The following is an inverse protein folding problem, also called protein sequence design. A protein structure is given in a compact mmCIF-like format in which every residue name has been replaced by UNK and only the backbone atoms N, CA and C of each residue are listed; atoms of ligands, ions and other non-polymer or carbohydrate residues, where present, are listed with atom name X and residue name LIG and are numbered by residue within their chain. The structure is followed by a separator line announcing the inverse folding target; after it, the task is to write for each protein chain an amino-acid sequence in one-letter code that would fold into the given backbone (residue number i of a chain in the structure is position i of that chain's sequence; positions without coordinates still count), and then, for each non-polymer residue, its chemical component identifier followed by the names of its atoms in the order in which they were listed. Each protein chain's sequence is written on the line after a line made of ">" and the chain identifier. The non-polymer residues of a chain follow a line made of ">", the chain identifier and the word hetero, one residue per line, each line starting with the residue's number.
data_IF_110372823857
#
_entry.id   IF_110372823857
#
_cell.length_a   1.000
_cell.length_b   1.000
_cell.length_c   1.000
_cell.angle_alpha   90.00
_cell.angle_beta   90.00
_cell.angle_gamma   90.00
#
_symmetry.space_group_name_H-M   'P 1'
#
loop_
_entity.id
_entity.type
_entity.pdbx_description
1 polymer ?
#
# COMPACT_ATOMS: atom_id res chain seq x y z
N UNK A 1 11.77 -31.08 16.87
CA UNK A 1 12.40 -29.90 15.17
C UNK A 1 10.72 -29.70 14.83
N UNK A 2 10.79 -28.53 14.98
CA UNK A 2 9.77 -27.65 14.50
C UNK A 2 10.44 -26.32 13.35
N UNK A 3 9.42 -26.42 12.43
CA UNK A 3 9.93 -25.66 11.54
C UNK A 3 10.52 -24.34 11.80
N UNK A 4 11.29 -23.73 11.01
CA UNK A 4 11.79 -22.29 11.02
C UNK A 4 10.71 -21.54 10.03
N UNK A 5 10.02 -20.45 10.73
CA UNK A 5 9.37 -20.03 10.02
C UNK A 5 10.19 -18.98 8.97
N UNK A 6 10.74 -18.81 8.23
CA UNK A 6 11.21 -17.94 7.26
C UNK A 6 9.82 -17.20 6.81
N UNK A 7 10.06 -15.69 7.53
CA UNK A 7 9.09 -14.76 6.73
C UNK A 7 9.68 -14.33 5.21
N UNK A 8 8.47 -14.55 4.93
CA UNK A 8 8.65 -14.22 3.08
C UNK A 8 9.29 -13.02 2.81
N UNK A 9 9.42 -13.38 1.88
CA UNK A 9 10.36 -12.30 1.05
C UNK A 9 9.17 -11.51 -0.06
N UNK A 10 8.05 -11.60 0.04
CA UNK A 10 7.04 -11.06 -1.03
C UNK A 10 6.32 -9.76 -0.40
N UNK A 11 6.44 -9.59 0.79
CA UNK A 11 5.96 -8.56 1.32
C UNK A 11 6.41 -7.45 1.21
N UNK A 12 6.14 -6.24 0.76
CA UNK A 12 6.47 -5.08 0.76
C UNK A 12 5.66 -3.85 1.14
N UNK A 13 6.28 -3.26 2.01
CA UNK A 13 6.18 -2.46 3.11
C UNK A 13 6.43 -0.75 2.46
N UNK A 14 5.77 0.17 2.92
CA UNK A 14 5.57 1.49 2.49
C UNK A 14 4.90 2.48 2.99
N UNK A 15 4.73 3.45 3.12
CA UNK A 15 3.42 4.75 3.41
C UNK A 15 2.63 5.48 2.12
N UNK A 16 1.60 5.05 2.28
CA UNK A 16 0.37 5.40 1.87
C UNK A 16 0.16 7.20 2.09
N UNK A 17 0.34 8.56 0.86
CA UNK A 17 -0.07 9.14 1.46
C UNK A 17 -0.86 9.80 0.12
N UNK A 18 -2.06 10.97 0.41
CA UNK A 18 -3.02 11.62 -0.34
C UNK A 18 -1.65 12.61 -0.95
N UNK A 19 -2.40 12.83 -1.97
CA UNK A 19 -1.95 13.63 -2.88
C UNK A 19 -2.90 14.91 -3.68
N UNK A 20 -4.03 15.21 -3.32
CA UNK A 20 -5.07 15.63 -3.80
C UNK A 20 -5.84 15.05 -4.76
N UNK A 21 -6.86 15.58 -4.83
CA UNK A 21 -7.86 15.07 -6.66
C UNK A 21 -7.66 13.54 -6.53
N UNK A 22 -7.92 12.79 -5.13
CA UNK A 22 -8.07 11.40 -4.77
C UNK A 22 -7.05 10.25 -5.80
N UNK A 23 -5.94 11.56 -5.32
CA UNK A 23 -4.49 10.55 -5.94
C UNK A 23 -3.65 10.08 -4.88
N UNK A 24 -3.55 9.32 -5.27
CA UNK A 24 -3.02 8.25 -3.73
C UNK A 24 -1.56 7.48 -4.15
N UNK A 25 -0.50 8.24 -3.70
CA UNK A 25 0.99 7.40 -3.54
C UNK A 25 1.71 6.96 -2.45
N UNK A 26 2.23 5.49 -3.01
CA UNK A 26 3.09 4.54 -1.89
C UNK A 26 4.13 4.94 -1.83
N UNK A 27 4.77 5.44 -1.26
CA UNK A 27 5.89 6.13 -1.32
C UNK A 27 6.87 5.35 -0.17
N UNK A 28 8.24 5.92 -0.16
CA UNK A 28 8.86 5.45 0.57
C UNK A 28 9.43 3.79 0.80
N UNK A 29 8.91 3.15 -0.37
CA UNK A 29 9.16 1.60 -0.93
C UNK A 29 11.22 1.20 -1.02
N UNK A 30 11.28 0.70 -0.71
CA UNK A 30 12.90 0.31 -0.71
C UNK A 30 12.87 -0.20 -2.09
N UNK A 31 13.92 0.76 -2.88
CA UNK A 31 14.60 0.07 -4.38
C UNK A 31 14.56 -1.22 -4.78
N UNK A 32 14.89 -1.92 -3.96
CA UNK A 32 15.41 -3.54 -4.11
C UNK A 32 14.33 -4.28 -4.12
N UNK A 33 12.97 -3.84 -3.45
CA UNK A 33 12.08 -5.06 -3.71
C UNK A 33 11.21 -4.52 -4.70
N UNK A 34 10.66 -5.31 -5.63
CA UNK A 34 9.63 -5.16 -7.08
C UNK A 34 8.46 -5.24 -6.28
N UNK A 35 8.10 -4.41 -7.25
CA UNK A 35 6.70 -3.69 -7.26
C UNK A 35 6.23 -3.57 -8.37
N UNK A 36 4.84 -3.70 -9.19
CA UNK A 36 4.52 -4.04 -10.34
C UNK A 36 2.92 -3.20 -10.73
N UNK A 37 2.79 -3.00 -11.76
CA UNK A 37 1.05 -2.41 -12.00
C UNK A 37 -0.03 -3.98 -11.89
N UNK A 38 -0.96 -3.58 -10.81
CA UNK A 38 -2.02 -4.59 -10.35
C UNK A 38 -1.73 -4.74 -9.50
N UNK A 39 -0.17 -4.48 -8.55
CA UNK A 39 -0.18 -5.41 -7.11
C UNK A 39 -1.13 -4.66 -6.37
N UNK A 40 -1.77 -4.97 -5.47
CA UNK A 40 -2.62 -5.03 -4.50
C UNK A 40 -1.82 -4.34 -3.03
N UNK A 41 -2.48 -2.84 -2.91
CA UNK A 41 -1.98 -2.55 -1.69
C UNK A 41 -3.17 -2.58 -0.31
N UNK A 42 -2.21 -2.89 0.35
CA UNK A 42 -3.59 -3.26 1.95
C UNK A 42 -3.10 -2.37 2.73
N UNK A 43 -3.67 -1.94 4.31
CA UNK A 43 -3.44 -1.47 5.57
C UNK A 43 -2.28 -2.62 5.93
N UNK A 44 -1.38 -2.32 7.15
CA UNK A 44 -0.24 -3.12 7.63
C UNK A 44 -1.05 -2.62 9.05
N UNK A 45 -0.60 -3.45 10.27
CA UNK A 45 -0.65 -3.50 11.62
C UNK A 45 0.51 -2.55 11.82
N UNK A 46 1.22 -1.82 11.06
CA UNK A 46 2.44 -1.06 11.72
C UNK A 46 2.17 0.00 12.23
N UNK A 47 1.58 1.14 11.89
CA UNK A 47 1.23 1.95 12.18
C UNK A 47 0.48 1.92 13.74
N UNK A 48 -0.30 0.99 13.46
CA UNK A 48 -1.13 0.84 15.12
C UNK A 48 -2.27 1.39 15.16
N UNK A 49 -2.78 2.13 14.01
CA UNK A 49 -4.16 3.19 13.30
C UNK A 49 -5.18 2.54 12.97
N UNK A 50 -4.74 1.85 11.94
CA UNK A 50 -5.56 0.40 11.18
C UNK A 50 -5.22 -0.66 11.44
N UNK A 51 -6.66 -1.86 11.14
CA UNK A 51 -6.27 -2.84 11.09
C UNK A 51 -5.53 -3.32 9.71
N UNK A 52 -4.76 -4.95 9.71
CA UNK A 52 -4.48 -4.91 8.77
C UNK A 52 -5.24 -5.79 8.03
N UNK A 53 -4.90 -5.18 6.24
CA UNK A 53 -5.57 -6.68 4.89
C UNK A 53 -6.85 -5.16 4.67
N UNK A 54 -7.34 -3.57 5.07
CA UNK A 54 -8.01 -3.05 4.12
C UNK A 54 -7.50 -3.20 3.05
N UNK A 55 -8.34 -3.29 1.77
CA UNK A 55 -7.63 -2.96 0.65
C UNK A 55 -7.79 -1.60 0.75
N UNK A 56 -6.84 -0.93 0.28
CA UNK A 56 -6.78 0.31 -0.52
C UNK A 56 -6.96 0.87 -1.86
N UNK A 57 -6.34 -0.06 -2.85
CA UNK A 57 -5.99 0.18 -4.31
C UNK A 57 -5.23 -0.78 -4.81
N UNK A 58 -4.63 -0.50 -6.23
CA UNK A 58 -3.99 -1.44 -7.03
C UNK A 58 -3.07 -0.49 -7.33
N UNK A 59 -1.86 -0.26 -7.81
CA UNK A 59 -0.70 0.38 -8.56
C UNK A 59 -1.13 0.08 -9.79
N UNK A 60 -0.83 1.53 -10.03
CA UNK A 60 -1.06 1.66 -11.72
C UNK A 60 0.31 2.10 -12.43
N UNK A 61 0.56 2.83 -11.63
CA UNK A 61 2.18 3.21 -12.18
C UNK A 61 3.33 3.32 -10.94
N UNK A 62 4.50 3.16 -11.90
CA UNK A 62 5.22 2.59 -10.45
C UNK A 62 6.99 3.72 -10.79
N UNK A 63 7.16 4.25 -10.40
CA UNK A 63 8.09 5.81 -10.43
C UNK A 63 9.49 4.97 -9.57
N UNK A 64 10.22 4.75 -10.23
CA UNK A 64 12.20 4.48 -10.28
C UNK A 64 12.82 5.96 -10.55
N UNK A 65 13.46 6.29 -9.54
CA UNK A 65 14.74 6.83 -10.07
C UNK A 65 15.68 6.34 -9.55
N UNK A 66 16.86 6.61 -10.74
CA UNK A 66 18.30 6.16 -10.52
C UNK A 66 19.02 6.46 -9.23
N UNK A 67 19.20 7.97 -8.92
CA UNK A 67 19.70 8.24 -7.46
C UNK A 67 19.43 8.14 -6.76
N UNK A 68 17.78 7.71 -6.45
CA UNK A 68 16.90 7.70 -5.23
C UNK A 68 17.40 6.30 -4.52
N UNK A 69 17.53 6.06 -3.29
CA UNK A 69 17.58 4.78 -2.27
C UNK A 69 16.04 4.20 -2.03
N UNK A 70 15.01 4.58 -2.82
CA UNK A 70 13.58 4.17 -2.35
C UNK A 70 13.40 5.12 -3.87
N UNK A 71 11.51 4.22 -4.06
CA UNK A 71 10.83 4.39 -5.02
C UNK A 71 9.48 4.63 -4.69
N UNK A 72 8.38 5.02 -5.17
CA UNK A 72 7.24 4.89 -5.11
C UNK A 72 6.36 4.64 -6.15
N UNK A 73 5.11 4.19 -6.04
CA UNK A 73 3.66 4.26 -7.09
C UNK A 73 2.65 5.09 -7.13
N UNK A 74 2.45 5.38 -8.09
CA UNK A 74 0.54 5.77 -7.72
C UNK A 74 -0.51 4.49 -8.02
N UNK A 75 -1.28 4.77 -6.72
CA UNK A 75 -2.20 3.93 -6.66
C UNK A 75 -3.77 4.17 -6.96
N UNK A 76 -4.35 3.42 -7.73
CA UNK A 76 -5.51 3.54 -8.17
C UNK A 76 -6.73 2.87 -7.09
N UNK A 77 -7.22 4.19 -6.32
CA UNK A 77 -8.51 3.70 -5.05
C UNK A 77 -8.97 2.67 -5.75
N UNK A 78 -9.27 1.42 -4.83
CA UNK A 78 -10.74 0.67 -4.79
C UNK A 78 -12.07 0.75 -5.02
N UNK A 79 -12.09 2.52 -4.77
CA UNK A 79 -13.27 2.57 -4.35
C UNK A 79 -13.49 3.80 -5.08
N UNK A 80 -14.78 4.10 -5.79
CA UNK A 80 -15.18 5.70 -5.98
C UNK A 80 -16.05 6.25 -5.33
N UNK A 81 -15.58 7.61 -4.72
CA UNK A 81 -15.62 8.32 -3.51
C UNK A 81 -17.37 8.74 -4.36
N UNK A 82 -17.77 8.74 -5.75
CA UNK A 82 -19.06 9.76 -6.30
C UNK A 82 -20.11 8.41 -6.34
N UNK A 83 -19.56 7.38 -6.13
CA UNK A 83 -21.13 5.95 -5.90
C UNK A 83 -20.79 5.33 -4.90
N UNK A 84 -20.77 6.32 -3.47
CA UNK A 84 -20.73 5.47 -2.23
C UNK A 84 -22.41 5.76 -1.60
N UNK A 85 -22.63 4.93 -1.35
CA UNK A 85 -23.90 4.73 -0.73
C UNK A 85 -23.71 4.47 0.69
N UNK A 86 -22.87 3.90 1.36
CA UNK A 86 -22.30 3.04 2.80
C UNK A 86 -21.03 3.70 3.29
N UNK A 87 -20.98 3.85 4.31
CA UNK A 87 -19.47 3.63 5.48
C UNK A 87 -19.28 3.13 6.27
N UNK A 88 -18.43 2.48 6.41
CA UNK A 88 -18.38 1.86 7.92
C UNK A 88 -17.10 2.44 8.48
N UNK A 89 -17.21 3.02 10.04
CA UNK A 89 -16.39 3.53 10.19
C UNK A 89 -15.60 2.49 11.68
N UNK A 90 -14.46 2.35 11.40
CA UNK A 90 -13.52 1.73 12.46
C UNK A 90 -13.29 2.88 13.75
N UNK A 91 -13.21 3.02 14.76
CA UNK A 91 -12.94 3.60 15.87
C UNK A 91 -12.11 2.99 16.67
N UNK A 92 -12.12 1.54 17.09
CA UNK A 92 -10.37 1.02 17.76
C UNK A 92 -10.41 -0.32 17.11
N UNK A 93 -9.05 -0.74 16.98
CA UNK A 93 -8.89 -1.80 16.49
C UNK A 93 -7.57 -2.75 17.58
#
# INVERSE_FOLDING_TARGET
>A
TEGSGAGSDSQVFGIVRGKGNLRILFDLIPKEKEIGEGDLVVTSALSGVFPPGLVVGEINQVKKSDPEPFQAAQIQPAFNIRDLEKLFIITEW
#
